data_IF_521661209011
#
_entry.id   IF_521661209011
#
_cell.length_a   1.000
_cell.length_b   1.000
_cell.length_c   1.000
_cell.angle_alpha   90.00
_cell.angle_beta   90.00
_cell.angle_gamma   90.00
#
_symmetry.space_group_name_H-M   'P 1'
#
loop_
_entity.id
_entity.type
_entity.pdbx_description
1 polymer ?
#
# COMPACT_ATOMS: atom_id res chain seq x y z
N UNK A 1 -2.86 6.28 -10.18
CA UNK A 1 -1.71 5.81 -9.86
C UNK A 1 -0.96 4.56 -10.44
N UNK A 2 0.11 3.90 -10.24
CA UNK A 2 1.59 3.99 -11.03
C UNK A 2 1.05 2.62 -12.37
N UNK A 3 -0.25 2.20 -12.27
CA UNK A 3 -0.21 1.19 -13.57
C UNK A 3 0.23 -0.08 -12.80
N UNK A 4 1.02 -0.32 -13.53
CA UNK A 4 1.61 -2.26 -12.97
C UNK A 4 2.76 -1.83 -12.06
N UNK A 5 3.31 -0.99 -12.29
CA UNK A 5 4.71 -0.30 -11.15
C UNK A 5 4.65 0.65 -10.70
N UNK A 6 4.46 0.34 -9.17
CA UNK A 6 4.44 1.67 -8.41
C UNK A 6 5.57 3.01 -8.64
N UNK A 7 4.95 4.13 -8.70
CA UNK A 7 5.62 5.57 -8.98
C UNK A 7 6.13 6.09 -7.52
N UNK A 8 6.51 7.05 -7.69
CA UNK A 8 7.35 8.27 -6.43
C UNK A 8 5.82 8.33 -5.58
N UNK A 9 4.53 8.96 -5.96
CA UNK A 9 3.17 8.93 -5.64
C UNK A 9 2.80 7.80 -4.78
N UNK A 10 2.38 6.26 -5.57
CA UNK A 10 2.45 5.03 -4.93
C UNK A 10 3.52 4.70 -3.33
N UNK A 11 4.73 5.25 -3.98
CA UNK A 11 5.28 4.50 -2.71
C UNK A 11 5.34 5.55 -1.50
N UNK A 12 4.90 7.00 -1.58
CA UNK A 12 4.53 8.12 -0.60
C UNK A 12 3.53 7.60 0.22
N UNK A 13 2.33 7.53 -0.57
CA UNK A 13 0.94 6.96 -0.04
C UNK A 13 1.27 5.59 0.78
N UNK A 14 2.03 4.48 0.17
CA UNK A 14 2.33 3.40 0.94
C UNK A 14 2.59 3.59 2.09
N UNK A 15 3.92 4.23 2.49
CA UNK A 15 4.72 4.85 3.68
C UNK A 15 3.73 5.10 4.80
N UNK A 16 3.12 6.19 4.39
CA UNK A 16 2.14 6.72 5.29
C UNK A 16 1.07 5.88 6.05
N UNK A 17 0.38 4.82 5.21
CA UNK A 17 -0.56 4.03 5.42
C UNK A 17 0.07 3.01 6.43
N UNK A 18 1.40 2.22 6.14
CA UNK A 18 2.29 1.03 6.49
C UNK A 18 2.34 1.81 7.96
N UNK A 19 2.93 2.92 8.65
CA UNK A 19 3.12 3.02 9.66
C UNK A 19 1.82 2.77 10.80
N UNK A 20 0.57 2.70 10.14
CA UNK A 20 -0.84 2.76 10.49
C UNK A 20 -1.15 1.23 10.78
N UNK A 21 -0.07 0.15 10.40
CA UNK A 21 -0.36 -1.18 10.60
C UNK A 21 -0.30 -2.19 11.70
N UNK A 22 -1.64 -2.57 12.39
CA UNK A 22 -2.11 -2.91 13.26
C UNK A 22 -2.99 -2.26 14.37
N UNK A 23 -3.25 -0.79 13.59
CA UNK A 23 -4.32 0.12 14.39
C UNK A 23 -5.77 -0.71 13.73
N UNK A 24 -6.62 -0.53 14.72
CA UNK A 24 -8.29 -0.61 14.58
C UNK A 24 -7.85 0.03 12.91
N UNK A 25 -8.07 1.43 12.39
CA UNK A 25 -8.32 2.50 11.51
C UNK A 25 -7.51 1.92 10.44
N UNK A 26 -7.08 1.19 10.62
CA UNK A 26 -6.09 0.28 9.28
C UNK A 26 -6.65 -0.79 8.90
N UNK A 27 -7.46 -1.86 9.70
CA UNK A 27 -8.20 -2.70 9.21
C UNK A 27 -9.84 -2.05 8.62
N UNK A 28 -10.09 -1.14 9.19
CA UNK A 28 -11.18 -0.53 8.78
C UNK A 28 -11.12 0.44 7.35
N UNK A 29 -9.82 0.98 7.12
CA UNK A 29 -9.32 0.97 5.99
C UNK A 29 -9.16 0.20 5.15
N UNK A 30 -9.12 -1.34 5.42
CA UNK A 30 -9.13 -1.90 4.50
C UNK A 30 -10.30 -2.94 4.02
N UNK A 31 -10.99 -3.03 5.15
CA UNK A 31 -12.36 -3.62 4.80
C UNK A 31 -13.47 -2.75 3.90
N UNK A 32 -13.35 -1.58 4.56
CA UNK A 32 -14.62 0.03 4.24
C UNK A 32 -13.89 0.57 2.97
N UNK A 33 -13.35 0.51 2.56
CA UNK A 33 -12.40 0.92 1.06
C UNK A 33 -11.68 -0.41 -0.22
N UNK A 34 -12.02 0.79 -0.81
CA UNK A 34 -11.07 -0.16 -2.23
C UNK A 34 -9.81 -0.27 -2.30
N UNK A 35 -9.30 -0.01 -1.43
CA UNK A 35 -7.97 -0.04 -1.36
C UNK A 35 -6.53 -0.89 -1.47
N UNK A 36 -7.74 -1.53 -0.42
CA UNK A 36 -6.57 -2.79 -0.64
C UNK A 36 -5.92 -3.77 -1.55
N UNK A 37 -6.96 -3.88 -2.95
CA UNK A 37 -5.89 -4.44 -4.38
C UNK A 37 -5.00 -3.62 -4.58
N UNK A 38 -4.88 -2.38 -4.04
CA UNK A 38 -3.68 -1.12 -4.49
C UNK A 38 -2.84 -1.56 -3.50
N UNK A 39 -2.78 -1.78 -2.20
CA UNK A 39 -2.12 -1.37 -1.62
C UNK A 39 -0.73 -3.16 -1.31
N UNK A 40 -1.51 -4.32 -1.51
CA UNK A 40 -1.16 -5.54 -1.86
C UNK A 40 -0.65 -5.35 -2.63
N UNK A 41 -0.71 -4.80 -3.96
CA UNK A 41 0.33 -4.36 -5.23
C UNK A 41 1.55 -4.00 -4.63
N UNK A 42 1.51 -2.91 -4.33
CA UNK A 42 2.34 -1.77 -3.83
C UNK A 42 3.33 -2.48 -3.09
N UNK A 43 2.97 -3.50 -1.93
CA UNK A 43 3.82 -4.20 -0.93
C UNK A 43 4.75 -5.32 -1.46
N UNK A 44 3.90 -6.17 -2.49
CA UNK A 44 4.38 -6.91 -3.28
C UNK A 44 5.38 -6.66 -4.21
N UNK A 45 5.12 -5.32 -4.92
CA UNK A 45 6.29 -4.59 -5.81
C UNK A 45 7.92 -4.00 -5.21
N UNK A 46 7.36 -3.79 -3.89
CA UNK A 46 8.19 -3.45 -2.89
C UNK A 46 8.97 -4.50 -2.64
N UNK A 47 8.58 -6.20 -1.91
CA UNK A 47 9.03 -7.22 -1.72
C UNK A 47 9.89 -7.87 -2.56
N UNK A 48 9.31 -7.70 -4.38
CA UNK A 48 10.24 -8.11 -5.23
C UNK A 48 11.55 -7.16 -5.30
N UNK A 49 11.71 -5.95 -5.21
CA UNK A 49 12.35 -5.08 -5.65
C UNK A 49 13.91 -5.82 -4.96
N UNK A 50 14.49 -6.23 -5.78
CA UNK A 50 15.91 -6.21 -5.81
C UNK A 50 16.95 -5.31 -4.66
N UNK A 51 17.50 -5.43 -3.95
CA UNK A 51 18.68 -4.77 -3.14
C UNK A 51 19.24 -3.90 -3.75
#
# INVERSE_FOLDING_TARGET
>A
MGGQKPNLADLAVYGVLRVMEGLEAFDDLMRHTHIQPWYLRVEKAIAEAPQ
#
